data_IF_031927147324
#
_entry.id   IF_031927147324
#
_cell.length_a   1.000
_cell.length_b   1.000
_cell.length_c   1.000
_cell.angle_alpha   90.00
_cell.angle_beta   90.00
_cell.angle_gamma   90.00
#
_symmetry.space_group_name_H-M   'P 1'
#
loop_
_entity.id
_entity.type
_entity.pdbx_description
1 polymer ?
#
# COMPACT_ATOMS: atom_id res chain seq x y z
N UNK A 1 0.87 -14.73 -22.68
CA UNK A 1 0.50 -14.31 -21.83
C UNK A 1 -0.46 -12.78 -22.67
N UNK A 2 -1.60 -12.87 -22.05
CA UNK A 2 -2.84 -11.76 -22.76
C UNK A 2 -2.25 -9.95 -22.20
N UNK A 3 -2.52 -8.97 -22.76
CA UNK A 3 -1.84 -7.58 -22.93
C UNK A 3 -2.29 -7.50 -21.54
N UNK A 4 -2.89 -7.59 -20.49
CA UNK A 4 -3.01 -7.23 -19.46
C UNK A 4 -2.22 -8.05 -18.48
N UNK A 5 -1.66 -9.45 -18.84
CA UNK A 5 -0.76 -10.00 -18.19
C UNK A 5 0.34 -9.41 -17.87
N UNK A 6 0.55 -8.99 -18.72
CA UNK A 6 2.01 -8.75 -18.79
C UNK A 6 1.84 -7.15 -17.86
N UNK A 7 1.18 -6.16 -18.76
CA UNK A 7 0.97 -5.17 -17.60
C UNK A 7 1.01 -4.91 -16.01
N UNK A 8 -0.03 -6.19 -15.57
CA UNK A 8 -0.31 -6.76 -14.04
C UNK A 8 1.31 -7.10 -13.60
N UNK A 9 2.02 -8.10 -13.87
CA UNK A 9 3.39 -8.70 -13.98
C UNK A 9 4.26 -7.47 -13.50
N UNK A 10 4.43 -6.20 -14.96
CA UNK A 10 5.08 -5.18 -14.78
C UNK A 10 4.90 -4.42 -14.13
N UNK A 11 3.91 -3.70 -13.45
CA UNK A 11 3.32 -3.34 -12.55
C UNK A 11 3.90 -4.51 -10.85
N UNK A 12 3.77 -5.31 -10.84
CA UNK A 12 4.09 -6.39 -9.64
C UNK A 12 5.56 -6.21 -9.66
N UNK A 13 6.17 -6.81 -10.49
CA UNK A 13 7.93 -6.31 -10.66
C UNK A 13 8.02 -4.37 -10.24
N UNK A 14 7.88 -4.05 -10.96
CA UNK A 14 8.00 -2.47 -10.01
C UNK A 14 7.61 -1.69 -8.69
N UNK A 15 6.90 -2.87 -8.50
CA UNK A 15 6.07 -2.63 -6.56
C UNK A 15 7.18 -3.45 -5.81
N UNK A 16 7.42 -4.62 -6.40
CA UNK A 16 8.60 -5.62 -5.98
C UNK A 16 10.00 -4.47 -5.61
N UNK A 17 10.32 -3.80 -6.59
CA UNK A 17 11.45 -3.02 -6.99
C UNK A 17 11.31 -2.20 -5.87
N UNK A 18 10.05 -1.74 -5.42
CA UNK A 18 9.66 -0.32 -4.96
C UNK A 18 10.07 -0.43 -3.18
N UNK A 19 9.56 -1.82 -3.23
CA UNK A 19 9.56 -2.35 -1.74
C UNK A 19 10.97 -2.77 -0.89
N UNK A 20 11.63 -3.50 -2.30
CA UNK A 20 13.42 -3.64 -1.66
C UNK A 20 13.88 -2.36 -1.39
N UNK A 21 13.41 -1.16 -2.51
CA UNK A 21 14.25 0.04 -2.22
C UNK A 21 13.84 0.67 -1.03
N UNK A 22 12.66 0.75 -0.46
CA UNK A 22 12.02 1.16 0.72
C UNK A 22 12.96 0.58 1.78
N UNK A 23 13.01 -0.74 1.81
CA UNK A 23 13.60 -1.59 2.71
C UNK A 23 15.30 -0.57 3.24
N UNK A 24 15.76 -0.85 1.74
CA UNK A 24 17.36 -0.25 2.22
C UNK A 24 17.23 1.24 2.77
N UNK A 25 16.46 2.07 1.93
CA UNK A 25 16.36 3.43 2.56
C UNK A 25 15.82 3.67 4.00
N UNK A 26 14.84 2.32 4.78
CA UNK A 26 14.21 2.68 5.79
C UNK A 26 15.48 2.12 6.86
N UNK A 27 16.46 1.68 6.55
CA UNK A 27 17.60 0.81 7.24
C UNK A 27 18.61 2.13 7.32
N UNK A 28 18.72 3.44 6.51
CA UNK A 28 19.45 4.34 6.69
C UNK A 28 18.83 5.58 6.93
N UNK A 29 17.47 5.22 7.73
CA UNK A 29 16.33 6.44 8.73
C UNK A 29 15.85 7.45 7.38
N UNK A 30 15.69 6.68 6.29
CA UNK A 30 15.28 7.73 5.20
C UNK A 30 13.78 7.26 4.97
N UNK A 31 13.10 6.87 5.94
CA UNK A 31 11.99 6.55 5.53
C UNK A 31 10.85 7.32 5.36
N UNK A 32 11.08 8.83 5.55
CA UNK A 32 10.05 10.26 5.37
C UNK A 32 10.58 10.68 4.15
N UNK A 33 11.59 10.59 3.00
CA UNK A 33 11.92 10.77 2.13
C UNK A 33 11.47 10.56 0.78
N UNK A 34 11.08 11.41 -0.13
CA UNK A 34 10.23 11.23 -1.09
C UNK A 34 10.95 9.77 -1.71
N UNK A 35 9.63 8.82 -2.33
CA UNK A 35 9.96 8.02 -3.15
C UNK A 35 9.96 8.14 -4.63
N UNK A 36 9.76 9.46 -5.09
CA UNK A 36 9.87 9.74 -6.18
C UNK A 36 9.30 8.82 -7.69
N UNK A 37 9.81 8.37 -8.44
CA UNK A 37 9.34 7.34 -9.57
C UNK A 37 7.91 5.77 -8.82
N UNK A 38 8.22 5.72 -7.42
CA UNK A 38 6.91 5.19 -7.17
C UNK A 38 5.74 5.87 -6.31
N UNK A 39 5.91 6.96 -6.63
CA UNK A 39 4.15 7.78 -6.65
C UNK A 39 2.94 7.23 -7.56
N UNK A 40 3.68 6.54 -8.60
CA UNK A 40 2.55 5.66 -9.70
C UNK A 40 1.92 4.42 -8.90
N UNK A 41 2.64 3.71 -7.70
CA UNK A 41 1.97 2.95 -6.53
C UNK A 41 1.39 3.40 -5.55
N UNK A 42 1.17 4.75 -5.53
CA UNK A 42 0.54 5.48 -4.42
C UNK A 42 1.62 5.73 -3.26
N UNK A 43 2.83 5.49 -3.45
CA UNK A 43 3.69 5.71 -2.51
C UNK A 43 4.44 6.90 -2.73
N UNK A 44 4.24 8.03 -1.68
CA UNK A 44 4.97 8.91 -1.48
C UNK A 44 6.20 8.95 -1.22
N UNK A 45 6.52 8.71 0.36
CA UNK A 45 7.66 8.47 0.68
C UNK A 45 8.09 6.68 0.97
N UNK A 46 9.51 6.72 1.52
CA UNK A 46 9.57 5.27 1.17
C UNK A 46 9.21 4.23 2.20
N UNK A 47 8.55 4.66 3.66
CA UNK A 47 7.92 3.73 4.12
C UNK A 47 6.41 3.57 3.45
N UNK A 48 6.06 4.19 2.65
CA UNK A 48 5.08 3.13 1.86
C UNK A 48 5.24 2.53 0.77
N UNK A 49 6.38 2.99 0.20
CA UNK A 49 6.82 1.77 -1.06
C UNK A 49 7.61 0.87 -0.61
N UNK A 50 7.31 -0.03 1.06
CA UNK A 50 7.76 -1.03 1.53
C UNK A 50 6.37 -1.54 1.60
N UNK A 51 5.14 -0.72 2.19
CA UNK A 51 4.08 -2.01 2.23
C UNK A 51 3.43 -1.72 0.93
N UNK A 52 2.89 -0.66 0.29
CA UNK A 52 2.75 -1.02 -1.15
C UNK A 52 3.15 -1.27 -1.97
N UNK A 53 4.40 -1.67 -2.05
CA UNK A 53 5.32 -2.67 -2.86
C UNK A 53 5.18 -3.80 -3.30
N UNK A 54 4.61 -4.17 -1.80
CA UNK A 54 4.78 -5.28 -1.22
C UNK A 54 3.05 -6.38 -1.85
N UNK A 55 1.92 -5.06 -1.09
CA UNK A 55 0.96 -5.10 -1.89
C UNK A 55 0.70 -5.29 -3.16
N UNK A 56 0.83 -5.06 -3.66
CA UNK A 56 1.05 -4.63 -5.43
C UNK A 56 1.73 -5.61 -5.97
N UNK A 57 2.41 -5.96 -5.45
CA UNK A 57 3.21 -7.43 -6.23
C UNK A 57 2.41 -8.10 -5.80
N UNK A 58 2.33 -8.62 -5.05
CA UNK A 58 1.27 -9.98 -4.50
C UNK A 58 -0.36 -9.75 -4.82
N UNK A 59 -0.68 -8.75 -4.88
CA UNK A 59 -2.20 -8.52 -5.74
C UNK A 59 -2.16 -9.11 -7.38
N UNK A 60 -1.28 -8.22 -7.97
CA UNK A 60 -0.97 -8.60 -9.36
C UNK A 60 -0.57 -10.08 -9.03
N UNK A 61 0.30 -10.75 -8.83
CA UNK A 61 0.71 -12.06 -8.66
C UNK A 61 -1.12 -13.20 -8.63
N UNK A 62 -1.41 -12.66 -7.66
CA UNK A 62 -3.16 -13.50 -7.59
C UNK A 62 -3.65 -13.35 -8.45
N UNK A 63 -3.84 -11.71 -9.51
CA UNK A 63 -4.74 -11.77 -10.26
C UNK A 63 -4.47 -12.48 -11.54
N UNK A 64 -2.97 -12.38 -11.56
CA UNK A 64 -2.45 -13.53 -12.95
C UNK A 64 -2.67 -14.92 -12.67
N UNK A 65 -2.61 -15.40 -11.70
CA UNK A 65 -2.51 -16.77 -11.09
C UNK A 65 -4.40 -17.38 -11.27
N UNK A 66 -5.09 -16.52 -11.16
CA UNK A 66 -6.69 -16.29 -11.13
C UNK A 66 -7.30 -16.24 -12.48
N UNK A 67 -6.40 -15.61 -13.36
CA UNK A 67 -6.36 -15.38 -14.85
C UNK A 67 -7.69 -14.47 -14.85
N UNK A 68 -7.70 -13.46 -13.75
CA UNK A 68 -8.91 -12.45 -13.71
C UNK A 68 -8.59 -11.13 -13.93
N UNK A 69 -8.96 -11.04 -15.14
CA UNK A 69 -8.78 -8.98 -15.46
C UNK A 69 -9.50 -8.12 -14.65
N UNK A 70 -10.77 -8.56 -14.44
CA UNK A 70 -11.79 -7.85 -13.21
C UNK A 70 -11.51 -7.60 -12.15
N UNK A 71 -11.11 -8.41 -11.43
CA UNK A 71 -10.27 -8.48 -10.22
C UNK A 71 -8.73 -8.02 -10.19
N UNK A 72 -8.18 -7.61 -11.08
CA UNK A 72 -7.24 -6.58 -11.26
C UNK A 72 -7.57 -5.33 -11.02
N UNK A 73 -8.24 -4.59 -12.14
CA UNK A 73 -8.90 -3.72 -12.36
C UNK A 73 -9.44 -2.85 -11.47
N UNK A 74 -10.55 -4.14 -10.35
CA UNK A 74 -11.20 -4.02 -8.62
C UNK A 74 -10.35 -3.48 -8.15
N UNK A 75 -9.49 -4.42 -7.88
CA UNK A 75 -8.24 -3.74 -6.76
C UNK A 75 -7.18 -2.84 -6.84
N UNK A 76 -7.22 -2.35 -8.43
CA UNK A 76 -6.25 -0.65 -8.43
C UNK A 76 -7.26 0.16 -8.06
N UNK A 77 -8.61 -0.10 -8.91
CA UNK A 77 -9.83 0.62 -7.99
C UNK A 77 -9.81 1.08 -6.97
N UNK A 78 -10.54 0.19 -6.36
CA UNK A 78 -10.49 -0.02 -4.88
C UNK A 78 -9.11 0.30 -3.94
N UNK A 79 -8.35 0.19 -4.40
CA UNK A 79 -6.57 0.43 -3.81
C UNK A 79 -6.73 2.33 -4.04
N UNK A 80 -7.07 3.07 -4.97
CA UNK A 80 -7.00 4.45 -5.15
C UNK A 80 -8.26 5.16 -4.69
N UNK A 81 -9.05 4.31 -4.75
CA UNK A 81 -9.93 5.28 -3.62
C UNK A 81 -9.75 4.72 -2.26
N UNK A 82 -9.44 3.99 -1.71
CA UNK A 82 -8.98 4.03 -0.25
C UNK A 82 -7.71 4.69 -0.15
N UNK A 83 -7.37 4.89 -0.69
CA UNK A 83 -5.56 5.71 -0.60
C UNK A 83 -6.10 7.05 -1.09
N UNK A 84 -7.03 7.48 -1.73
CA UNK A 84 -7.29 9.02 -1.76
C UNK A 84 -8.24 9.50 -0.55
N UNK A 85 -9.14 8.86 -0.21
CA UNK A 85 -10.13 8.98 0.64
C UNK A 85 -9.18 8.78 2.33
N UNK A 86 -8.83 8.08 2.48
CA UNK A 86 -7.44 7.54 3.13
C UNK A 86 -6.29 8.99 3.76
N UNK A 87 -5.68 9.15 2.50
CA UNK A 87 -5.04 10.47 2.74
C UNK A 87 -5.72 11.91 2.65
N UNK A 88 -7.06 12.09 2.41
CA UNK A 88 -8.20 13.28 2.66
C UNK A 88 -8.17 13.33 3.71
N UNK A 89 -8.88 12.03 4.50
CA UNK A 89 -8.89 12.11 5.65
C UNK A 89 -7.25 12.73 6.58
N UNK A 90 -6.17 12.24 6.56
CA UNK A 90 -5.43 11.94 7.14
C UNK A 90 -4.63 13.54 7.12
N UNK A 91 -5.02 14.57 5.98
CA UNK A 91 -4.65 15.63 6.04
C UNK A 91 -5.04 16.83 6.34
N UNK A 92 -6.91 16.21 6.67
CA UNK A 92 -7.71 17.18 7.22
C UNK A 92 -7.47 17.38 8.86
N UNK A 93 -7.46 15.85 9.48
CA UNK A 93 -6.56 15.97 10.88
C UNK A 93 -5.74 16.45 10.80
N UNK A 94 -4.43 16.03 10.31
CA UNK A 94 -3.18 17.06 10.61
C UNK A 94 -3.59 18.53 10.37
N UNK A 95 -4.42 19.27 9.60
CA UNK A 95 -4.46 20.36 9.61
C UNK A 95 -5.43 20.92 11.27
N UNK A 96 -6.02 20.13 11.49
CA UNK A 96 -6.95 20.77 12.84
C UNK A 96 -7.02 20.00 14.40
N UNK A 97 -5.95 18.44 14.33
CA UNK A 97 -6.26 18.00 15.41
C UNK A 97 -4.46 18.41 16.22
N UNK A 98 -4.27 18.35 17.05
CA UNK A 98 -2.86 17.87 17.85
C UNK A 98 -2.30 16.40 17.44
N UNK A 99 -1.65 15.89 17.13
CA UNK A 99 -0.45 15.07 16.87
C UNK A 99 -0.80 14.79 18.55
N UNK A 100 -0.99 13.71 18.94
CA UNK A 100 -0.56 12.74 20.51
C UNK A 100 -0.30 11.46 19.84
N UNK A 101 0.47 11.00 19.90
CA UNK A 101 0.87 9.57 19.62
C UNK A 101 1.42 8.80 20.41
N UNK A 102 0.79 7.68 20.83
CA UNK A 102 2.38 6.81 21.84
C UNK A 102 3.36 6.37 21.10
N UNK A 103 4.55 6.69 21.87
CA UNK A 103 5.95 6.39 21.60
C UNK A 103 6.17 5.40 20.98
N UNK A 104 6.82 5.61 19.49
CA UNK A 104 7.17 4.62 18.69
C UNK A 104 7.68 3.29 19.27
N UNK A 105 8.54 3.20 19.81
CA UNK A 105 9.92 2.55 20.13
C UNK A 105 8.81 0.96 20.82
N UNK A 106 7.21 1.95 21.21
CA UNK A 106 6.36 0.34 21.91
C UNK A 106 6.15 -0.96 20.85
N UNK A 107 6.02 -0.67 19.25
CA UNK A 107 5.70 -1.09 18.57
C UNK A 107 6.75 -2.14 17.74
N UNK A 108 6.79 -3.70 17.50
CA UNK A 108 7.34 -4.33 17.39
C UNK A 108 8.26 -4.06 16.01
N UNK A 109 7.33 -3.53 15.05
CA UNK A 109 7.97 -3.03 13.60
C UNK A 109 8.88 -1.88 13.48
N UNK A 110 9.23 -0.61 14.95
CA UNK A 110 10.06 0.14 15.11
C UNK A 110 11.41 -0.52 14.93
N UNK A 111 12.14 -2.20 15.06
CA UNK A 111 12.99 -2.36 15.06
C UNK A 111 13.64 -2.40 13.75
N UNK A 112 13.04 -1.95 12.32
CA UNK A 112 12.59 -2.00 10.96
C UNK A 112 12.75 -0.53 10.20
N UNK A 113 12.23 0.53 11.47
CA UNK A 113 11.15 2.02 11.58
C UNK A 113 11.96 2.65 12.15
N UNK A 114 12.94 3.31 12.69
CA UNK A 114 13.06 3.73 14.06
C UNK A 114 12.59 5.43 14.12
N UNK A 115 11.99 5.52 13.95
CA UNK A 115 11.17 7.12 13.51
C UNK A 115 9.53 6.71 13.89
N UNK A 116 8.49 7.88 13.88
CA UNK A 116 7.44 7.93 13.74
C UNK A 116 6.86 7.44 12.33
N UNK A 117 7.60 7.04 11.58
CA UNK A 117 7.51 5.92 10.15
C UNK A 117 6.67 4.74 10.16
N UNK A 118 6.54 4.24 11.71
CA UNK A 118 6.15 3.00 12.10
C UNK A 118 4.39 3.33 12.25
N UNK A 119 3.90 5.15 12.35
CA UNK A 119 2.39 5.27 12.48
C UNK A 119 2.24 5.30 10.84
N UNK A 120 2.83 5.46 9.75
CA UNK A 120 2.76 5.29 8.39
C UNK A 120 2.04 4.00 8.19
N UNK A 121 3.41 3.12 8.05
CA UNK A 121 3.02 1.48 8.20
C UNK A 121 2.02 1.51 8.82
N UNK A 122 1.39 1.61 9.69
CA UNK A 122 0.15 1.11 10.33
C UNK A 122 -0.98 1.53 9.65
N UNK A 123 -1.11 3.24 9.12
CA UNK A 123 -2.13 3.46 8.82
C UNK A 123 -2.31 3.00 7.57
N UNK A 124 -1.10 2.62 6.67
CA UNK A 124 -1.06 2.27 4.88
C UNK A 124 -1.38 0.53 4.97
N UNK A 125 -0.70 -0.44 6.13
CA UNK A 125 -0.87 -1.74 6.54
C UNK A 125 -2.58 -1.66 6.64
N UNK A 126 -3.23 -0.72 7.00
CA UNK A 126 -4.44 -0.95 7.30
C UNK A 126 -5.68 -0.63 6.35
N UNK A 127 -4.96 0.45 5.26
CA UNK A 127 -5.51 0.75 4.21
C UNK A 127 -5.62 -0.15 3.07
N UNK A 128 -4.34 -1.09 3.14
CA UNK A 128 -4.22 -2.26 2.18
C UNK A 128 -5.11 -3.52 2.96
N UNK A 129 -5.01 -3.54 3.76
CA UNK A 129 -6.69 -4.54 4.16
C UNK A 129 -7.84 -3.68 4.37
N UNK A 130 -8.21 -2.85 3.72
CA UNK A 130 -9.28 -2.37 4.00
C UNK A 130 -9.88 -2.94 2.29
N UNK A 131 -8.51 -2.88 1.21
CA UNK A 131 -8.75 -2.70 -0.12
C UNK A 131 -9.51 -4.49 0.10
N UNK A 132 -8.56 -5.64 0.47
CA UNK A 132 -8.60 -6.74 0.51
C UNK A 132 -10.12 -7.17 0.77
N UNK A 133 -10.48 -6.30 2.35
CA UNK A 133 -12.05 -6.89 2.90
C UNK A 133 -12.86 -6.14 1.73
N UNK A 134 -12.81 -5.27 1.44
CA UNK A 134 -14.14 -4.87 -0.08
C UNK A 134 -13.79 -5.69 -1.32
N UNK A 135 -13.24 -5.95 -1.44
CA UNK A 135 -12.65 -6.95 -2.90
C UNK A 135 -13.64 -8.41 -1.92
N UNK A 136 -13.34 -8.54 -0.94
CA UNK A 136 -14.40 -9.98 -0.22
C UNK A 136 -15.38 -9.68 -0.21
N UNK A 137 -15.87 -8.41 -0.15
CA UNK A 137 -17.62 -7.82 0.45
C UNK A 137 -17.69 -8.15 -0.53
N UNK A 138 -17.24 -7.55 -2.22
CA UNK A 138 -18.02 -7.60 -2.79
C UNK A 138 -18.12 -9.08 -3.49
N UNK A 139 -17.06 -9.82 -3.91
CA UNK A 139 -17.43 -10.63 -4.04
C UNK A 139 -18.21 -11.98 -3.47
N UNK A 140 -18.69 -11.85 -2.15
CA UNK A 140 -19.45 -12.92 -1.30
C UNK A 140 -20.86 -12.08 -1.41
N UNK A 141 -20.95 -10.91 -1.67
CA UNK A 141 -21.89 -10.25 -1.79
C UNK A 141 -22.38 -11.20 -3.07
N UNK A 142 -21.64 -11.26 -4.73
CA UNK A 142 -21.87 -11.53 -5.58
C UNK A 142 -22.55 -12.94 -5.26
N UNK A 143 -21.79 -13.69 -3.99
CA UNK A 143 -22.16 -15.25 -3.97
C UNK A 143 -23.60 -15.49 -3.60
N UNK A 144 -24.07 -14.20 -2.86
CA UNK A 144 -25.51 -14.34 -1.82
C UNK A 144 -26.66 -14.25 -3.13
N UNK A 145 -26.25 -13.08 -3.89
CA UNK A 145 -27.30 -13.24 -5.01
C UNK A 145 -27.73 -13.36 -6.09
#
# INVERSE_FOLDING_TARGET
MENWQIIALSLGLFSLMGFVKGLLEAKKNNSFCSAGVFNLIGAFVWADAVVFGLFFFFFSLVSIVLNDFILFLLGISLFWLVRSVGETVYWLNQQFSDLKHNPPERFLIYKFFKNDSVWIIYQIFWQCLTVVFLLSSIYLVKLWF
#
